data_IF_838739703319
#
_entry.id   IF_838739703319
#
_cell.length_a   1.000
_cell.length_b   1.000
_cell.length_c   1.000
_cell.angle_alpha   90.00
_cell.angle_beta   90.00
_cell.angle_gamma   90.00
#
_symmetry.space_group_name_H-M   'P 1'
#
loop_
_entity.id
_entity.type
_entity.pdbx_description
1 polymer ?
#
# COMPACT_ATOMS: atom_id res chain seq x y z
N UNK A 1 -19.39 11.02 6.46
CA UNK A 1 -18.54 12.15 6.82
C UNK A 1 -18.82 13.57 6.20
N UNK A 2 -19.55 14.32 7.48
CA UNK A 2 -19.54 15.87 7.00
C UNK A 2 -18.19 16.83 5.94
N UNK A 3 -18.44 16.67 4.66
CA UNK A 3 -17.01 18.05 4.26
C UNK A 3 -17.14 19.43 5.07
N UNK A 4 -15.97 19.48 5.38
CA UNK A 4 -15.88 20.68 6.39
C UNK A 4 -15.32 21.00 7.96
N UNK A 5 -15.02 19.43 8.61
CA UNK A 5 -14.53 19.40 9.83
C UNK A 5 -13.77 18.15 9.88
N UNK A 6 -12.98 18.74 10.68
CA UNK A 6 -11.65 17.32 11.03
C UNK A 6 -12.21 16.67 11.54
N UNK A 7 -11.44 15.42 11.83
CA UNK A 7 -12.11 14.08 12.76
C UNK A 7 -10.55 13.36 13.25
N UNK A 8 -11.09 12.73 14.19
CA UNK A 8 -9.75 11.71 14.72
C UNK A 8 -10.25 10.69 15.00
N UNK A 9 -9.68 9.53 14.13
CA UNK A 9 -9.20 8.10 14.46
C UNK A 9 -8.06 7.21 15.54
N UNK A 10 -8.84 6.76 16.57
CA UNK A 10 -8.16 5.97 17.33
C UNK A 10 -7.00 4.97 16.63
N UNK A 11 -6.16 4.61 17.09
CA UNK A 11 -5.21 3.63 16.71
C UNK A 11 -5.92 2.50 16.15
N UNK A 12 -5.59 1.94 14.84
CA UNK A 12 -6.26 0.77 14.04
C UNK A 12 -8.01 1.27 13.66
N UNK A 13 -8.63 2.27 13.87
CA UNK A 13 -9.77 2.25 13.42
C UNK A 13 -9.71 3.35 11.82
N UNK A 14 -10.70 3.44 11.45
CA UNK A 14 -10.88 3.69 9.98
C UNK A 14 -11.71 2.37 9.24
N UNK A 15 -11.23 3.06 7.77
CA UNK A 15 -12.30 1.79 6.84
C UNK A 15 -10.90 0.81 6.18
N UNK A 16 -11.66 -0.35 6.90
CA UNK A 16 -11.28 -1.57 6.47
C UNK A 16 -11.30 -2.98 5.41
N UNK A 17 -10.14 -2.70 5.10
CA UNK A 17 -9.90 -3.22 3.26
C UNK A 17 -8.82 -4.63 3.89
N UNK A 18 -9.19 -5.40 3.39
CA UNK A 18 -8.34 -6.76 3.05
C UNK A 18 -8.01 -6.87 1.66
N UNK A 19 -6.34 -6.71 1.31
CA UNK A 19 -5.99 -6.90 -0.09
C UNK A 19 -4.77 -7.24 0.18
N UNK A 20 -4.11 -8.13 -1.01
CA UNK A 20 -2.70 -8.61 -1.11
C UNK A 20 -2.01 -9.29 0.18
N UNK A 21 -2.97 -9.88 0.82
CA UNK A 21 -2.56 -10.56 1.98
C UNK A 21 -2.56 -8.97 3.07
N UNK A 22 -2.49 -8.14 3.08
CA UNK A 22 -2.31 -7.27 4.38
C UNK A 22 -3.53 -6.69 4.83
N UNK A 23 -3.54 -6.54 6.07
CA UNK A 23 -4.39 -5.01 6.95
C UNK A 23 -4.50 -4.06 6.19
N UNK A 24 -5.57 -3.11 5.29
CA UNK A 24 -5.04 -2.08 5.48
C UNK A 24 -6.92 -1.61 5.53
N UNK A 25 -6.31 -0.05 6.81
CA UNK A 25 -6.97 0.64 7.39
C UNK A 25 -6.77 2.30 6.75
N UNK A 26 -7.56 2.58 5.59
CA UNK A 26 -7.75 4.17 5.57
C UNK A 26 -8.02 4.97 6.29
N UNK A 27 -7.67 6.12 6.23
CA UNK A 27 -7.26 7.12 7.59
C UNK A 27 -8.22 7.94 7.10
N UNK A 28 -7.73 8.44 5.80
CA UNK A 28 -8.40 9.42 4.79
C UNK A 28 -8.28 9.12 3.50
N UNK A 29 -9.36 9.67 2.39
CA UNK A 29 -9.05 9.35 0.93
C UNK A 29 -8.83 11.11 0.61
N UNK A 30 -8.91 10.77 -0.95
CA UNK A 30 -9.18 12.14 -1.91
C UNK A 30 -10.48 12.64 -1.99
N UNK A 31 -11.63 12.40 -0.93
CA UNK A 31 -12.85 13.06 -0.90
C UNK A 31 -12.66 14.07 0.60
N UNK A 32 -11.94 13.28 1.21
CA UNK A 32 -11.37 14.61 2.45
C UNK A 32 -10.40 15.65 2.39
N UNK A 33 -9.72 15.26 1.33
CA UNK A 33 -8.32 15.96 1.27
C UNK A 33 -7.83 16.73 -0.09
N UNK A 34 -9.11 16.80 -0.88
CA UNK A 34 -9.39 17.24 -2.41
C UNK A 34 -8.33 16.75 -3.05
N UNK A 35 -8.43 15.46 -3.54
CA UNK A 35 -7.38 14.41 -4.11
C UNK A 35 -5.98 15.07 -3.75
N UNK A 36 -5.48 15.39 -2.72
CA UNK A 36 -3.89 15.64 -2.69
C UNK A 36 -3.57 14.51 -2.09
N UNK A 37 -4.02 13.82 -1.33
CA UNK A 37 -3.14 12.52 -0.44
C UNK A 37 -4.85 11.44 -0.29
N UNK A 38 -3.95 10.24 -0.36
CA UNK A 38 -4.62 9.26 0.73
C UNK A 38 -3.88 8.74 1.86
N UNK A 39 -4.13 8.05 2.98
CA UNK A 39 -3.30 7.90 3.68
C UNK A 39 -3.88 6.68 4.64
N UNK A 40 -3.25 5.45 4.76
CA UNK A 40 -3.01 3.96 5.24
C UNK A 40 -2.44 3.51 6.23
N UNK A 41 -3.53 2.57 6.99
CA UNK A 41 -2.22 1.95 8.10
C UNK A 41 -2.05 0.58 7.14
N UNK A 42 -1.07 0.17 7.37
CA UNK A 42 -0.83 -1.51 6.36
C UNK A 42 -0.62 -2.53 7.62
N UNK A 43 -1.51 -3.14 8.29
CA UNK A 43 -0.83 -4.09 9.12
C UNK A 43 0.06 -5.37 7.97
N UNK A 44 0.89 -5.39 7.97
CA UNK A 44 1.63 -6.35 7.79
C UNK A 44 2.10 -7.93 8.97
N UNK A 45 1.65 -8.78 8.33
CA UNK A 45 1.89 -9.89 9.55
C UNK A 45 2.69 -10.60 9.46
N UNK A 46 3.35 -10.99 10.69
CA UNK A 46 5.35 -12.12 10.50
C UNK A 46 5.22 -12.91 9.64
N UNK A 47 5.76 -12.98 9.09
CA UNK A 47 6.80 -13.96 7.58
C UNK A 47 5.56 -13.51 6.38
N UNK A 48 5.48 -12.17 6.11
CA UNK A 48 4.22 -12.04 4.86
C UNK A 48 5.39 -11.34 3.94
N UNK A 49 5.72 -12.20 2.54
CA UNK A 49 6.21 -11.70 1.48
C UNK A 49 4.76 -10.81 0.97
N UNK A 50 5.52 -9.66 0.98
CA UNK A 50 4.63 -8.98 0.44
C UNK A 50 4.06 -8.21 -1.16
N UNK A 51 3.95 -7.71 -1.67
CA UNK A 51 3.15 -7.22 -3.07
C UNK A 51 4.58 -7.82 -3.98
N UNK A 52 4.28 -8.34 -5.12
CA UNK A 52 5.18 -8.17 -5.96
C UNK A 52 5.86 -7.17 -6.51
N UNK A 53 7.36 -7.18 -6.71
CA UNK A 53 7.77 -5.43 -7.10
C UNK A 53 7.10 -4.77 -8.25
N UNK A 54 6.89 -3.76 -8.20
CA UNK A 54 5.89 -2.85 -8.79
C UNK A 54 5.74 -1.37 -8.88
N UNK A 55 5.52 -0.68 -10.13
CA UNK A 55 5.67 0.55 -9.80
C UNK A 55 4.47 1.30 -9.82
N UNK A 56 4.25 2.13 -9.18
CA UNK A 56 3.64 3.42 -9.60
C UNK A 56 3.33 4.58 -10.19
N UNK A 57 2.72 4.64 -11.23
CA UNK A 57 2.87 5.54 -12.52
C UNK A 57 2.12 7.36 -12.27
N UNK A 58 1.41 6.57 -11.30
CA UNK A 58 0.62 8.07 -11.05
C UNK A 58 0.98 8.48 -9.17
N UNK A 59 1.29 7.98 -8.37
CA UNK A 59 1.70 8.93 -7.03
C UNK A 59 3.13 8.62 -6.55
N UNK A 60 3.05 9.07 -5.92
CA UNK A 60 4.14 9.22 -4.88
C UNK A 60 3.68 8.74 -3.88
N UNK A 61 4.92 8.02 -2.76
CA UNK A 61 3.73 7.35 -1.46
C UNK A 61 5.32 6.72 -0.24
N UNK A 62 4.75 7.48 0.30
CA UNK A 62 5.98 7.46 1.60
C UNK A 62 5.22 6.31 2.97
N UNK A 63 6.64 5.87 3.39
CA UNK A 63 6.41 5.21 4.58
C UNK A 63 7.10 5.61 5.86
N UNK A 64 6.21 5.86 6.73
CA UNK A 64 6.45 5.49 8.33
C UNK A 64 6.35 4.71 8.82
N UNK A 65 7.18 4.07 9.69
CA UNK A 65 7.36 2.48 10.88
C UNK A 65 6.82 3.33 11.73
N UNK A 66 5.47 2.51 12.22
CA UNK A 66 4.93 2.72 13.60
C UNK A 66 5.37 1.37 14.99
N UNK A 67 5.49 0.28 14.06
CA UNK A 67 6.27 -0.85 14.92
C UNK A 67 6.55 -2.07 14.60
N UNK A 68 7.37 -3.12 14.82
CA UNK A 68 7.77 -3.90 14.04
C UNK A 68 8.91 -3.78 13.72
N UNK A 69 9.29 -4.32 12.29
CA UNK A 69 10.49 -4.04 11.21
C UNK A 69 10.00 -4.35 10.02
N UNK A 70 10.28 -3.40 8.88
CA UNK A 70 10.04 -3.53 7.88
C UNK A 70 11.13 -3.71 6.71
N UNK A 71 11.46 -4.90 5.21
CA UNK A 71 12.30 -4.78 4.57
C UNK A 71 11.93 -4.39 3.60
N UNK A 72 12.08 -3.10 2.84
CA UNK A 72 11.60 -2.38 1.37
C UNK A 72 13.13 -2.29 0.56
N UNK A 73 12.79 -3.28 -0.89
CA UNK A 73 13.91 -2.86 -1.97
C UNK A 73 13.19 -1.62 -2.87
N UNK A 74 13.60 -0.75 -2.99
CA UNK A 74 13.50 0.22 -3.75
C UNK A 74 14.61 0.78 -4.74
N UNK A 75 14.69 0.70 -5.82
CA UNK A 75 15.16 1.28 -7.38
C UNK A 75 16.43 0.55 -6.99
N UNK A 76 16.55 -1.25 -6.19
CA UNK A 76 17.56 -1.43 -6.45
C UNK A 76 18.61 -1.30 -5.38
N UNK A 77 17.76 -0.83 -3.82
CA UNK A 77 18.53 -0.81 -2.97
C UNK A 77 17.62 -1.31 -1.84
N UNK A 78 18.26 -1.61 -0.97
CA UNK A 78 17.44 -2.45 0.24
C UNK A 78 17.24 -1.35 1.59
N UNK A 79 16.12 -1.28 1.93
CA UNK A 79 15.83 -0.88 3.50
C UNK A 79 15.25 -1.79 4.41
N UNK A 80 15.53 -1.41 5.48
CA UNK A 80 14.62 -1.79 6.68
C UNK A 80 14.70 -0.85 7.43
N UNK A 81 12.99 -0.49 7.86
CA UNK A 81 12.90 0.69 8.49
C UNK A 81 12.14 -0.38 10.30
N UNK A 82 12.42 0.74 11.10
CA UNK A 82 12.16 0.09 12.53
C UNK A 82 11.05 1.31 12.83
N UNK A 83 10.50 1.12 14.11
CA UNK A 83 9.55 2.21 14.43
C UNK A 83 10.21 3.75 14.12
N UNK A 84 9.20 4.90 13.78
CA UNK A 84 9.75 6.17 13.87
C UNK A 84 10.39 6.29 12.24
N UNK A 85 11.35 5.51 11.96
CA UNK A 85 11.73 5.74 10.60
C UNK A 85 10.65 5.93 9.01
N UNK A 86 11.36 6.91 8.04
CA UNK A 86 10.77 7.26 7.43
C UNK A 86 11.35 6.88 5.63
N UNK A 87 10.45 6.81 4.64
CA UNK A 87 11.21 5.71 3.49
C UNK A 87 10.13 7.11 2.39
N UNK A 88 10.48 7.92 1.57
CA UNK A 88 10.23 8.44 0.35
C UNK A 88 10.21 7.23 -1.00
N UNK A 89 9.10 6.63 -1.18
CA UNK A 89 8.95 5.79 -2.64
C UNK A 89 8.19 6.94 -3.78
N UNK A 90 9.32 7.39 -4.66
CA UNK A 90 8.33 8.10 -5.99
C UNK A 90 8.11 7.36 -6.77
N UNK A 91 7.19 7.64 -7.43
CA UNK A 91 6.64 6.89 -8.61
C UNK A 91 7.34 6.86 -9.78
N UNK A 92 6.97 6.01 -10.70
CA UNK A 92 8.16 5.56 -11.69
C UNK A 92 9.05 4.70 -11.26
N UNK A 93 9.04 4.65 -9.95
CA UNK A 93 10.44 4.31 -9.34
C UNK A 93 9.83 2.38 -9.28
N UNK A 94 10.31 1.45 -9.46
CA UNK A 94 10.34 -0.25 -9.00
C UNK A 94 10.64 -0.25 -7.26
N UNK A 95 9.35 -1.17 -6.73
CA UNK A 95 9.30 -1.16 -4.82
C UNK A 95 8.76 -2.47 -4.74
N UNK A 96 9.41 -3.10 -3.69
CA UNK A 96 8.13 -3.86 -2.83
C UNK A 96 8.97 -4.09 -1.71
N UNK A 97 7.98 -4.34 -0.67
CA UNK A 97 8.11 -5.16 0.38
C UNK A 97 7.98 -6.16 1.26
N UNK A 98 8.72 -6.40 2.69
CA UNK A 98 8.09 -8.09 3.11
C UNK A 98 8.30 -7.68 4.56
N UNK A 99 7.90 -8.47 5.00
CA UNK A 99 7.81 -8.50 6.57
C UNK A 99 8.79 -10.27 6.82
N UNK A 100 9.66 -10.15 7.30
CA UNK A 100 10.46 -11.24 7.32
C UNK A 100 10.93 -11.76 8.79
N UNK A 101 10.19 -10.53 9.71
CA UNK A 101 9.86 -10.66 11.21
C UNK A 101 9.43 -11.58 11.67
N UNK A 102 9.66 -12.42 13.20
CA UNK A 102 8.33 -12.89 13.80
C UNK A 102 7.20 -11.59 14.37
N UNK A 103 7.38 -10.49 14.02
CA UNK A 103 6.16 -10.01 14.94
C UNK A 103 5.34 -9.16 13.93
N UNK A 104 4.31 -8.37 13.73
CA UNK A 104 3.66 -8.13 12.85
C UNK A 104 4.28 -6.29 12.61
N UNK A 105 4.62 -6.02 11.87
CA UNK A 105 4.69 -4.39 11.23
C UNK A 105 3.83 -3.63 11.10
N UNK A 106 3.35 -2.50 11.31
CA UNK A 106 2.74 -1.63 11.19
C UNK A 106 3.36 0.09 10.82
N UNK A 107 2.84 0.29 9.48
CA UNK A 107 3.36 1.04 8.88
C UNK A 107 2.15 2.21 8.04
N UNK A 108 2.58 3.75 8.39
CA UNK A 108 1.78 4.58 8.01
C UNK A 108 1.98 4.77 6.48
N UNK A 109 1.12 4.60 5.18
CA UNK A 109 1.39 5.13 3.66
C UNK A 109 0.71 6.16 3.52
N UNK A 110 1.64 7.03 3.14
CA UNK A 110 0.89 8.57 2.23
C UNK A 110 1.05 8.09 1.14
N UNK A 111 0.20 8.73 -0.02
CA UNK A 111 0.03 8.56 -1.24
C UNK A 111 -0.62 9.50 -1.57
N UNK A 112 0.54 10.01 -2.75
CA UNK A 112 -0.30 11.79 -3.22
C UNK A 112 0.24 11.55 -4.83
N UNK A 113 -0.74 12.34 -5.18
CA UNK A 113 -2.12 12.36 -5.14
C UNK A 113 -2.94 11.07 -4.89
N UNK A 114 -4.10 11.78 -4.37
CA UNK A 114 -4.81 10.73 -4.01
C UNK A 114 -5.69 9.55 -4.84
N UNK A 115 -6.24 8.30 -4.82
CA UNK A 115 -6.62 7.41 -5.86
C UNK A 115 -6.02 6.10 -5.80
N UNK A 116 -4.99 5.54 -4.78
CA UNK A 116 -5.07 4.67 -4.74
C UNK A 116 -5.87 3.88 -3.95
N UNK A 117 -6.63 4.03 -2.85
CA UNK A 117 -7.83 3.61 -2.50
C UNK A 117 -8.71 2.82 -3.08
N UNK A 118 -9.40 3.52 -4.55
CA UNK A 118 -9.76 2.62 -5.69
C UNK A 118 -9.18 1.72 -6.38
N UNK A 119 -7.99 1.36 -5.83
CA UNK A 119 -7.15 0.22 -6.33
C UNK A 119 -7.06 -1.35 -4.91
N UNK A 120 -7.38 -0.36 -3.59
CA UNK A 120 -7.62 -1.62 -2.82
C UNK A 120 -9.00 -2.09 -3.08
N UNK A 121 -10.04 -1.34 -2.97
CA UNK A 121 -11.50 -1.30 -2.82
C UNK A 121 -11.65 -2.22 -4.09
N UNK A 122 -11.29 -1.71 -5.11
CA UNK A 122 -11.56 -2.90 -6.39
C UNK A 122 -10.84 -4.42 -6.31
N UNK A 123 -9.74 -4.61 -5.67
CA UNK A 123 -9.54 -5.85 -5.01
C UNK A 123 -9.77 -6.15 -4.10
N UNK A 124 -10.25 -5.92 -3.85
CA UNK A 124 -10.89 -6.22 -2.12
C UNK A 124 -12.59 -6.98 -2.56
N UNK A 125 -13.33 -5.97 -3.47
CA UNK A 125 -14.69 -6.82 -4.22
C UNK A 125 -14.35 -7.67 -5.23
N UNK A 126 -12.97 -8.08 -5.05
CA UNK A 126 -13.16 -9.23 -6.35
C UNK A 126 -13.79 -10.66 -5.43
N UNK A 127 -14.73 -11.82 -6.83
CA UNK A 127 -14.93 -12.52 -5.68
C UNK A 127 -14.02 -13.66 -4.83
N UNK A 128 -14.74 -14.16 -3.88
CA UNK A 128 -13.95 -15.08 -3.21
C UNK A 128 -13.30 -16.58 -4.01
N UNK A 129 -12.44 -17.19 -3.67
CA UNK A 129 -11.96 -18.41 -4.90
C UNK A 129 -10.79 -18.11 -5.32
N UNK A 130 -10.16 -19.00 -6.04
CA UNK A 130 -9.36 -19.12 -7.08
C UNK A 130 -8.83 -17.45 -7.58
N UNK A 131 -7.83 -17.06 -7.49
CA UNK A 131 -7.51 -15.40 -7.89
C UNK A 131 -7.56 -15.47 -9.32
N UNK A 132 -8.29 -14.68 -10.18
CA UNK A 132 -8.54 -14.40 -11.20
C UNK A 132 -7.69 -13.25 -11.80
N UNK A 133 -6.18 -14.07 -12.16
CA UNK A 133 -5.08 -12.65 -12.69
C UNK A 133 -5.39 -12.14 -13.78
N UNK A 134 -6.38 -12.46 -14.73
CA UNK A 134 -6.64 -11.59 -15.18
C UNK A 134 -7.46 -9.97 -15.51
N UNK A 135 -8.23 -10.37 -13.81
CA UNK A 135 -9.16 -9.23 -13.76
C UNK A 135 -8.37 -8.11 -12.78
N UNK A 136 -7.11 -9.03 -11.98
CA UNK A 136 -6.27 -8.29 -10.99
C UNK A 136 -5.16 -7.83 -12.38
N UNK A 137 -4.62 -7.87 -13.45
CA UNK A 137 -3.93 -7.24 -14.11
C UNK A 137 -4.91 -6.04 -14.54
N UNK A 138 -6.02 -6.44 -15.11
CA UNK A 138 -6.99 -5.33 -15.47
C UNK A 138 -6.93 -4.13 -14.25
N UNK A 139 -7.35 -4.27 -13.04
CA UNK A 139 -7.33 -2.98 -12.23
C UNK A 139 -6.30 -2.51 -12.00
N UNK A 140 -4.70 -3.44 -12.05
CA UNK A 140 -3.75 -2.57 -11.98
C UNK A 140 -3.07 -2.05 -12.99
N UNK A 141 -3.60 -1.91 -14.19
CA UNK A 141 -3.60 -1.38 -15.25
C UNK A 141 -4.46 0.23 -14.97
N UNK A 142 -5.55 0.03 -14.55
CA UNK A 142 -6.61 1.21 -14.33
C UNK A 142 -6.33 2.06 -13.41
N UNK A 143 -5.49 1.16 -12.71
CA UNK A 143 -4.98 2.70 -11.64
C UNK A 143 -3.36 2.98 -11.73
N UNK A 144 -2.99 2.38 -12.82
CA UNK A 144 -1.08 3.20 -13.49
C UNK A 144 -0.23 2.27 -12.91
N UNK A 145 -0.03 0.68 -12.49
CA UNK A 145 0.64 0.31 -11.39
C UNK A 145 0.67 -0.89 -12.56
N UNK A 146 2.05 -1.49 -12.55
CA UNK A 146 2.97 -2.08 -13.26
C UNK A 146 3.48 -2.84 -12.91
N UNK A 147 4.01 -3.78 -13.09
CA UNK A 147 4.14 -5.46 -12.45
C UNK A 147 5.99 -5.14 -13.19
N UNK A 148 6.77 -5.56 -12.11
CA UNK A 148 8.06 -5.13 -12.41
C UNK A 148 8.28 -6.82 -13.05
N UNK A 149 8.09 -7.70 -13.68
CA UNK A 149 8.80 -9.23 -13.71
C UNK A 149 10.13 -9.52 -13.96
N UNK A 150 10.47 -10.51 -13.35
CA UNK A 150 12.21 -11.23 -13.44
C UNK A 150 12.56 -10.83 -15.08
N UNK A 151 13.75 -10.82 -15.50
CA UNK A 151 14.24 -10.74 -16.79
C UNK A 151 13.51 -12.29 -17.74
N UNK A 152 13.72 -13.52 -16.86
CA UNK A 152 13.47 -14.63 -17.26
C UNK A 152 11.97 -15.30 -17.70
N UNK A 153 11.22 -14.11 -17.58
CA UNK A 153 9.57 -14.62 -17.48
C UNK A 153 9.08 -13.08 -18.92
N UNK A 154 10.05 -12.70 -19.49
CA UNK A 154 9.45 -12.29 -20.76
C UNK A 154 9.71 -12.70 -21.79
#
# INVERSE_FOLDING_TARGET
>A
MTLGGGYMLPSREGHQIAAIGLGITMKTNGKSTHDAYSLFEYSIPARTDGPPAHIHTREDESFICLAGKLDVHLGGEDFTLGPGDYLYLPRDVVHTFRNTYDEESRVISVVSPAGLEGYYQALADMPPGPKDIGRMKQIMADFGIMLQLPPEVR
#
